data_IF_109957662707
#
_entry.id   IF_109957662707
#
_cell.length_a   1.000
_cell.length_b   1.000
_cell.length_c   1.000
_cell.angle_alpha   90.00
_cell.angle_beta   90.00
_cell.angle_gamma   90.00
#
_symmetry.space_group_name_H-M   'P 1'
#
loop_
_entity.id
_entity.type
_entity.pdbx_description
1 polymer ?
#
# COMPACT_ATOMS: atom_id res chain seq x y z
N UNK A 1 10.88 6.63 -16.97
CA UNK A 1 10.70 5.94 -15.42
C UNK A 1 9.11 5.91 -15.78
N UNK A 2 8.49 4.63 -14.89
CA UNK A 2 7.02 4.75 -14.73
C UNK A 2 6.20 5.37 -13.33
N UNK A 3 5.40 6.01 -13.55
CA UNK A 3 4.53 6.76 -12.33
C UNK A 3 3.34 6.56 -12.55
N UNK A 4 2.86 5.56 -11.78
CA UNK A 4 1.49 5.50 -11.45
C UNK A 4 1.19 5.58 -10.04
N UNK A 5 0.35 6.43 -9.79
CA UNK A 5 -0.82 7.03 -8.75
C UNK A 5 0.61 7.48 -8.12
N UNK A 6 1.67 8.26 -8.79
CA UNK A 6 2.34 9.52 -8.52
C UNK A 6 3.57 8.67 -7.34
N UNK A 7 3.84 7.71 -7.57
CA UNK A 7 4.77 6.54 -6.97
C UNK A 7 5.81 6.09 -8.17
N UNK A 8 7.18 6.73 -7.38
CA UNK A 8 8.13 6.58 -8.47
C UNK A 8 8.22 4.54 -8.55
N UNK A 9 8.31 4.05 -10.01
CA UNK A 9 9.16 2.99 -10.40
C UNK A 9 7.75 1.99 -9.80
N UNK A 10 6.34 2.49 -9.38
CA UNK A 10 5.06 1.55 -8.94
C UNK A 10 4.55 1.43 -10.30
N UNK A 11 4.52 -0.35 -10.51
CA UNK A 11 3.64 -0.50 -12.10
C UNK A 11 3.12 -1.76 -11.89
N UNK A 12 2.02 -2.09 -11.22
CA UNK A 12 1.51 -3.03 -10.35
C UNK A 12 0.02 -3.46 -11.64
N UNK A 13 0.11 -4.86 -11.82
CA UNK A 13 -0.76 -5.19 -12.30
C UNK A 13 -2.26 -5.20 -11.57
N UNK A 14 -3.42 -4.94 -12.79
CA UNK A 14 -4.99 -4.54 -12.45
C UNK A 14 -5.39 -5.58 -12.21
N UNK A 15 -6.64 -6.07 -11.38
CA UNK A 15 -7.12 -7.16 -11.01
C UNK A 15 -8.55 -6.60 -10.81
N UNK A 16 -9.14 -7.59 -11.80
CA UNK A 16 -10.75 -7.27 -11.93
C UNK A 16 -11.90 -7.95 -11.41
N UNK A 17 -10.92 -9.50 -10.96
CA UNK A 17 -11.00 -10.96 -10.40
C UNK A 17 -10.38 -11.70 -9.21
N UNK A 18 -11.27 -11.94 -8.34
CA UNK A 18 -10.12 -12.97 -7.03
C UNK A 18 -9.60 -13.94 -7.71
N UNK A 19 -9.95 -14.54 -8.70
CA UNK A 19 -9.28 -15.63 -9.36
C UNK A 19 -8.22 -15.27 -10.16
N UNK A 20 -7.85 -13.68 -10.42
CA UNK A 20 -6.48 -13.57 -10.85
C UNK A 20 -5.39 -13.38 -9.83
N UNK A 21 -6.24 -12.68 -8.47
CA UNK A 21 -5.09 -12.38 -7.62
C UNK A 21 -4.61 -13.79 -6.73
N UNK A 22 -5.88 -14.21 -7.09
CA UNK A 22 -5.69 -15.89 -6.59
C UNK A 22 -4.04 -16.46 -7.55
N UNK A 23 -4.76 -16.53 -8.36
CA UNK A 23 -3.39 -17.20 -9.26
C UNK A 23 -2.44 -16.83 -9.33
N UNK A 24 -2.10 -15.23 -8.95
CA UNK A 24 -0.79 -14.65 -8.68
C UNK A 24 -0.34 -14.65 -7.62
N UNK A 25 -1.17 -14.88 -6.64
CA UNK A 25 -0.48 -13.97 -5.25
C UNK A 25 -0.52 -14.75 -4.04
N UNK A 26 -1.49 -16.30 -4.30
CA UNK A 26 -1.70 -17.45 -3.46
C UNK A 26 -0.59 -17.72 -2.49
N UNK A 27 0.12 -18.34 -3.06
CA UNK A 27 1.84 -18.84 -2.50
C UNK A 27 2.23 -17.57 -1.32
N UNK A 28 2.34 -16.28 -1.67
CA UNK A 28 2.68 -15.53 -0.92
C UNK A 28 1.61 -15.11 0.27
N UNK A 29 0.43 -15.02 -0.19
CA UNK A 29 -0.50 -14.38 0.86
C UNK A 29 -0.54 -15.20 1.86
N UNK A 30 -0.92 -16.78 1.44
CA UNK A 30 -0.50 -17.94 2.23
C UNK A 30 0.41 -18.30 3.47
N UNK A 31 1.63 -17.36 2.54
CA UNK A 31 3.01 -17.52 3.40
C UNK A 31 2.84 -16.35 4.37
N UNK A 32 1.92 -15.31 4.77
CA UNK A 32 1.67 -14.35 5.43
C UNK A 32 0.88 -14.67 6.70
N UNK A 33 0.05 -15.83 6.74
CA UNK A 33 -0.32 -16.47 7.81
C UNK A 33 0.34 -16.72 9.16
N UNK A 34 0.21 -15.81 10.23
CA UNK A 34 0.81 -16.17 11.61
C UNK A 34 1.77 -15.33 11.57
N UNK A 35 2.49 -14.37 10.50
CA UNK A 35 3.03 -13.66 10.51
C UNK A 35 2.91 -12.42 10.90
N UNK A 36 3.68 -11.75 12.04
CA UNK A 36 3.22 -10.16 12.24
C UNK A 36 3.68 -9.24 11.98
N UNK A 37 2.56 -8.26 12.03
CA UNK A 37 2.94 -7.17 11.01
C UNK A 37 3.44 -6.43 11.97
N UNK A 38 4.79 -5.99 11.41
CA UNK A 38 5.47 -4.47 11.81
C UNK A 38 5.22 -3.10 12.04
N UNK A 39 4.22 -2.77 10.89
CA UNK A 39 3.84 -1.58 10.97
C UNK A 39 2.60 -1.25 9.65
N UNK A 40 2.32 -0.45 9.37
CA UNK A 40 1.16 -0.14 8.42
C UNK A 40 1.69 1.27 8.23
N UNK A 41 1.35 1.57 6.82
CA UNK A 41 1.99 3.17 6.39
C UNK A 41 0.86 3.18 5.26
N UNK A 42 0.78 4.88 5.68
CA UNK A 42 -0.75 5.30 4.42
C UNK A 42 0.10 6.61 3.59
N UNK A 43 -0.24 6.58 3.11
CA UNK A 43 0.36 8.21 2.26
C UNK A 43 -1.42 9.09 2.83
N UNK A 44 -0.54 10.22 3.44
CA UNK A 44 -1.04 11.26 4.46
C UNK A 44 -0.92 12.98 3.65
N UNK A 45 -1.69 13.25 3.26
CA UNK A 45 -2.26 14.83 2.75
C UNK A 45 -1.31 15.63 4.10
N UNK A 46 -0.72 16.19 4.23
CA UNK A 46 0.46 17.32 5.38
C UNK A 46 -0.33 18.63 5.34
N UNK A 47 -1.11 19.42 4.54
CA UNK A 47 -1.97 20.51 4.51
C UNK A 47 -3.17 20.35 5.41
N UNK A 48 -3.92 19.70 4.71
CA UNK A 48 -5.17 19.39 5.45
C UNK A 48 -5.26 18.13 6.82
N UNK A 49 -4.01 17.43 7.26
CA UNK A 49 -3.93 16.52 8.23
C UNK A 49 -4.65 15.31 7.87
N UNK A 50 -5.04 14.85 6.60
CA UNK A 50 -5.76 14.11 6.39
C UNK A 50 -5.68 12.19 5.86
N UNK A 51 -6.46 11.72 5.70
CA UNK A 51 -6.10 10.44 5.01
C UNK A 51 -5.58 10.67 3.79
N UNK A 52 -5.07 10.19 2.64
CA UNK A 52 -4.90 10.55 1.03
C UNK A 52 -5.07 9.09 0.61
N UNK A 53 -6.59 8.63 0.77
CA UNK A 53 -6.82 6.71 0.55
C UNK A 53 -7.07 6.57 -0.95
N UNK A 54 -6.61 7.59 -1.66
CA UNK A 54 -6.07 7.34 -2.89
C UNK A 54 -5.16 6.63 -3.00
N UNK A 55 -3.71 6.12 -2.42
CA UNK A 55 -2.51 5.72 -2.62
C UNK A 55 -3.19 4.04 -1.72
N UNK A 56 -1.99 3.30 -2.26
CA UNK A 56 -1.69 1.82 -1.79
C UNK A 56 -1.96 2.27 -0.41
N UNK A 57 -2.26 1.19 0.59
CA UNK A 57 -2.02 0.74 1.80
C UNK A 57 -1.09 -0.78 2.01
N UNK A 58 0.29 0.08 2.88
CA UNK A 58 1.38 -0.96 3.34
C UNK A 58 1.11 -1.70 4.43
N UNK A 59 1.09 -2.86 4.13
CA UNK A 59 1.54 -3.48 5.73
C UNK A 59 2.79 -4.33 5.54
N UNK A 60 3.72 -3.93 6.75
CA UNK A 60 5.14 -4.31 6.85
C UNK A 60 5.26 -5.76 7.50
N UNK A 61 5.97 -6.22 7.38
CA UNK A 61 6.45 -7.86 7.89
C UNK A 61 7.72 -8.00 7.93
N UNK A 62 8.17 -8.63 8.69
CA UNK A 62 10.30 -8.93 9.08
C UNK A 62 10.69 -8.88 7.67
N UNK A 63 9.92 -10.02 6.86
CA UNK A 63 10.48 -9.95 5.52
C UNK A 63 10.44 -9.44 4.46
N UNK A 64 9.34 -9.11 4.00
CA UNK A 64 7.92 -8.29 3.17
C UNK A 64 7.29 -7.62 3.21
N UNK A 65 7.11 -6.67 2.27
CA UNK A 65 5.69 -5.62 2.17
C UNK A 65 4.70 -5.74 1.49
N UNK A 66 3.59 -6.04 1.67
CA UNK A 66 2.25 -6.41 1.69
C UNK A 66 1.92 -4.78 0.62
N UNK A 67 1.10 -4.45 -0.40
CA UNK A 67 0.99 -3.03 -0.94
C UNK A 67 -0.49 -3.67 -1.62
N UNK A 68 -1.18 -3.08 -0.96
CA UNK A 68 -2.56 -2.93 -1.69
C UNK A 68 -3.64 -1.64 -1.62
N UNK A 69 -3.89 -1.74 -2.81
CA UNK A 69 -4.63 -0.67 -3.46
C UNK A 69 -6.11 -0.96 -4.14
N UNK A 70 -6.89 0.09 -3.71
CA UNK A 70 -8.55 0.05 -4.75
C UNK A 70 -8.80 1.02 -6.05
N UNK A 71 -7.88 1.09 -6.74
CA UNK A 71 -7.59 1.66 -7.77
C UNK A 71 -9.24 2.09 -8.53
N UNK A 72 -9.85 1.95 -9.02
CA UNK A 72 -11.28 1.86 -8.78
C UNK A 72 -12.57 0.94 -8.63
N UNK A 73 -13.52 1.15 -9.07
CA UNK A 73 -14.45 0.52 -8.25
C UNK A 73 -14.75 -0.93 -9.31
N UNK A 74 -14.11 -2.10 -8.63
CA UNK A 74 -13.84 -3.86 -9.02
C UNK A 74 -12.13 -3.42 -9.63
N UNK A 75 -11.62 -2.52 -9.63
CA UNK A 75 -10.34 -2.43 -9.77
C UNK A 75 -9.50 -2.71 -8.64
N UNK A 76 -8.51 -3.52 -8.24
CA UNK A 76 -7.70 -3.71 -7.58
C UNK A 76 -6.45 -3.90 -7.94
N UNK A 77 -5.10 -3.57 -7.28
CA UNK A 77 -3.60 -3.83 -7.19
C UNK A 77 -3.20 -4.38 -5.74
N UNK A 78 -2.80 -5.67 -6.05
CA UNK A 78 -1.98 -6.42 -5.27
C UNK A 78 -0.49 -6.71 -5.41
N UNK A 79 -0.01 -5.69 -4.60
CA UNK A 79 1.53 -5.93 -5.09
C UNK A 79 2.48 -6.26 -4.14
N UNK A 80 3.77 -6.78 -4.22
CA UNK A 80 4.31 -6.97 -2.63
C UNK A 80 5.98 -6.11 -3.09
N UNK A 81 6.43 -5.41 -2.17
CA UNK A 81 7.94 -4.68 -2.46
C UNK A 81 8.37 -4.16 -3.89
N UNK A 82 7.36 -3.65 -4.27
CA UNK A 82 7.41 -2.41 -5.08
C UNK A 82 7.79 -1.08 -4.78
N UNK A 83 7.06 -0.97 -3.65
CA UNK A 83 7.06 1.00 -3.14
C UNK A 83 8.07 0.72 -2.13
N UNK A 84 8.68 2.49 -2.59
CA UNK A 84 9.76 2.57 -1.82
C UNK A 84 9.26 3.70 -0.86
N UNK A 85 8.79 3.30 0.38
CA UNK A 85 8.35 4.15 1.21
C UNK A 85 9.77 5.49 1.45
N UNK A 86 10.92 5.25 1.42
CA UNK A 86 11.66 6.54 1.08
C UNK A 86 11.85 7.03 0.01
N UNK A 87 10.90 7.35 -1.12
CA UNK A 87 10.86 7.77 -2.16
C UNK A 87 9.53 8.92 -2.08
N UNK A 88 9.65 10.19 -2.53
CA UNK A 88 8.57 11.33 -3.07
C UNK A 88 7.58 10.84 -3.39
N UNK A 89 5.92 11.06 -2.82
CA UNK A 89 4.79 10.77 -3.67
C UNK A 89 4.76 12.21 -4.54
N UNK A 90 4.76 12.06 -6.03
CA UNK A 90 4.96 13.28 -7.01
C UNK A 90 3.25 12.89 -7.78
N UNK A 91 2.11 13.25 -7.13
CA UNK A 91 1.16 12.75 -7.08
C UNK A 91 0.56 13.88 -8.45
N UNK A 92 1.13 13.34 -9.75
CA UNK A 92 0.54 14.33 -11.03
C UNK A 92 0.74 15.86 -11.00
N UNK A 93 2.09 16.07 -10.03
CA UNK A 93 2.39 17.34 -10.45
C UNK A 93 1.63 18.44 -9.46
N UNK A 94 0.10 18.26 -8.97
CA UNK A 94 -0.40 19.09 -7.86
C UNK A 94 0.35 19.20 -6.76
N UNK A 95 -0.14 20.49 -6.08
CA UNK A 95 0.56 21.32 -5.33
C UNK A 95 0.36 20.44 -3.67
N UNK A 96 -0.31 19.29 -3.65
CA UNK A 96 -0.72 18.77 -2.41
C UNK A 96 0.83 17.89 -2.16
N UNK A 97 0.92 17.86 -0.61
CA UNK A 97 2.37 17.52 0.16
C UNK A 97 1.68 16.11 0.45
N UNK A 98 2.24 15.08 -0.03
CA UNK A 98 1.62 13.62 0.65
C UNK A 98 2.84 12.79 0.59
N UNK A 99 2.59 13.00 1.92
CA UNK A 99 3.93 11.95 2.56
C UNK A 99 3.52 10.12 2.99
N UNK A 100 4.71 9.12 3.01
CA UNK A 100 3.92 8.30 3.72
C UNK A 100 4.34 8.11 5.23
N UNK A 101 3.56 7.88 5.69
CA UNK A 101 3.36 8.18 7.40
C UNK A 101 2.78 6.57 8.10
N UNK A 102 3.88 6.34 8.71
CA UNK A 102 4.20 5.52 9.69
C UNK A 102 2.50 5.10 10.85
N UNK A 103 1.98 4.26 10.81
CA UNK A 103 1.00 3.79 12.01
C UNK A 103 0.46 4.61 12.23
N UNK A 104 -0.05 5.83 11.61
CA UNK A 104 -0.82 6.80 11.59
C UNK A 104 -2.36 6.75 11.66
N UNK A 105 -2.83 5.81 11.02
CA UNK A 105 -4.15 5.18 11.28
C UNK A 105 -4.38 4.95 12.44
N UNK A 106 -4.95 5.31 13.36
CA UNK A 106 -4.51 4.80 14.83
C UNK A 106 -5.72 3.37 15.28
N UNK A 107 -6.92 3.20 14.02
CA UNK A 107 -8.36 2.35 13.98
C UNK A 107 -7.51 0.79 13.51
N UNK A 108 -5.72 1.08 13.04
CA UNK A 108 -5.28 -0.06 12.50
C UNK A 108 -4.56 -0.70 13.23
N UNK A 109 -3.88 0.42 14.35
CA UNK A 109 -2.84 0.40 15.17
C UNK A 109 -3.06 -1.11 15.94
N UNK A 110 -4.43 -1.48 16.41
CA UNK A 110 -4.89 -2.94 16.41
C UNK A 110 -4.80 -4.37 15.78
N UNK A 111 -3.89 -4.03 15.00
CA UNK A 111 -3.45 -5.08 13.99
C UNK A 111 -2.37 -5.41 14.27
N UNK A 112 -1.16 -4.39 14.47
CA UNK A 112 0.26 -4.18 14.51
C UNK A 112 0.41 -5.26 15.80
N UNK A 113 1.33 -5.83 15.95
CA UNK A 113 2.11 -6.48 17.36
C UNK A 113 0.82 -7.28 18.02
N UNK A 114 -0.19 -7.81 17.72
CA UNK A 114 -1.11 -8.66 18.42
C UNK A 114 -0.45 -9.94 18.87
N UNK A 115 0.01 -9.75 19.97
CA UNK A 115 -0.04 -11.05 20.67
C UNK A 115 -1.26 -12.05 20.97
#
# INVERSE_FOLDING_TARGET
MIFRLGIKNYNPKIYTELSQIINDHKTRLQGLKGKQIEEIWVAWEQNEDEWFNDLPVIIRFEDCQLELCAYKTNEYAVTFDQIDLSDEIDYYGTDLVIRWEKNKLKELNKCINNE
#
